data_IF_101597474876
#
_entry.id   IF_101597474876
#
_cell.length_a   1.000
_cell.length_b   1.000
_cell.length_c   1.000
_cell.angle_alpha   90.00
_cell.angle_beta   90.00
_cell.angle_gamma   90.00
#
_symmetry.space_group_name_H-M   'P 1'
#
loop_
_entity.id
_entity.type
_entity.pdbx_description
1 polymer ?
#
# COMPACT_ATOMS: atom_id res chain seq x y z
N UNK A 1 3.00 -12.59 19.89
CA UNK A 1 1.81 -11.81 19.42
C UNK A 1 0.54 -12.21 19.74
N UNK A 2 0.60 -13.65 19.33
CA UNK A 2 -0.52 -14.52 19.96
C UNK A 2 -0.83 -14.39 21.56
N UNK A 3 0.28 -13.52 22.17
CA UNK A 3 0.26 -13.07 23.62
C UNK A 3 -0.65 -11.61 24.05
N UNK A 4 -0.32 -10.95 22.99
CA UNK A 4 -1.03 -9.93 22.67
C UNK A 4 -2.51 -9.74 21.86
N UNK A 5 -3.09 -10.56 21.93
CA UNK A 5 -4.41 -10.17 20.97
C UNK A 5 -4.38 -10.54 19.41
N UNK A 6 -3.42 -10.97 19.06
CA UNK A 6 -3.32 -10.92 17.46
C UNK A 6 -2.83 -9.41 16.87
N UNK A 7 -3.64 -9.42 15.52
CA UNK A 7 -3.70 -8.27 14.52
C UNK A 7 -4.80 -7.67 14.21
N UNK A 8 -5.37 -6.32 14.45
CA UNK A 8 -5.98 -5.85 13.97
C UNK A 8 -6.49 -5.75 12.15
N UNK A 9 -7.25 -5.83 11.93
CA UNK A 9 -7.81 -6.47 10.73
C UNK A 9 -7.05 -5.33 9.39
N UNK A 10 -6.96 -4.26 10.10
CA UNK A 10 -6.17 -3.39 8.78
C UNK A 10 -5.13 -3.16 9.07
N UNK A 11 -4.24 -4.21 10.11
CA UNK A 11 -2.83 -3.87 10.30
C UNK A 11 -2.30 -4.66 8.64
N UNK A 12 -0.96 -3.87 8.57
CA UNK A 12 -0.60 -4.22 7.50
C UNK A 12 1.08 -5.29 8.06
N UNK A 13 0.52 -6.46 8.02
CA UNK A 13 0.92 -7.78 8.85
C UNK A 13 2.54 -7.88 8.13
N UNK A 14 2.57 -7.14 6.70
CA UNK A 14 3.46 -7.93 6.12
C UNK A 14 4.70 -6.65 6.14
N UNK A 15 4.61 -5.51 7.20
CA UNK A 15 5.74 -4.45 7.54
C UNK A 15 5.45 -4.37 8.86
N UNK A 16 5.72 -5.34 9.63
CA UNK A 16 6.41 -5.13 10.92
C UNK A 16 7.94 -4.64 11.51
N UNK A 17 7.54 -3.90 12.62
CA UNK A 17 9.17 -3.40 12.56
C UNK A 17 9.18 -3.17 14.41
N UNK A 18 10.76 -4.10 14.89
CA UNK A 18 10.74 -3.93 16.15
C UNK A 18 11.35 -2.63 16.41
N UNK A 19 11.71 -1.84 17.48
CA UNK A 19 12.12 -1.08 18.17
C UNK A 19 12.91 -1.14 19.37
N UNK A 20 13.97 -1.43 19.41
CA UNK A 20 15.16 -2.13 20.55
C UNK A 20 15.11 -0.81 21.56
N UNK A 21 15.62 -1.53 22.91
CA UNK A 21 16.23 -0.53 23.91
C UNK A 21 16.66 0.87 23.57
N UNK A 22 17.98 0.28 22.42
CA UNK A 22 18.64 1.71 22.18
C UNK A 22 18.50 2.35 21.52
N UNK A 23 16.95 2.22 21.02
CA UNK A 23 16.66 3.10 19.70
C UNK A 23 16.86 2.61 18.36
N UNK A 24 17.44 1.24 18.16
CA UNK A 24 17.37 0.61 16.63
C UNK A 24 16.24 0.03 16.21
N UNK A 25 16.11 0.70 14.87
CA UNK A 25 14.53 -0.25 14.66
C UNK A 25 15.09 -0.92 13.31
N UNK A 26 14.39 -2.44 13.05
CA UNK A 26 14.69 -3.38 12.48
C UNK A 26 13.18 -3.80 11.81
N UNK A 27 13.69 -4.12 10.98
CA UNK A 27 12.46 -4.64 9.90
C UNK A 27 12.13 -6.23 10.06
N UNK A 28 10.91 -6.56 10.48
CA UNK A 28 10.97 -7.97 10.87
C UNK A 28 10.46 -8.44 9.47
N UNK A 29 11.51 -9.64 8.70
CA UNK A 29 11.56 -10.56 7.61
C UNK A 29 11.16 -11.66 7.91
N UNK A 30 9.52 -12.12 7.74
CA UNK A 30 9.28 -14.22 8.08
C UNK A 30 8.57 -13.49 9.38
N UNK A 31 9.25 -14.71 10.41
CA UNK A 31 8.94 -14.99 11.68
C UNK A 31 9.33 -14.14 12.89
N UNK A 32 8.48 -13.51 13.68
CA UNK A 32 9.00 -12.17 14.44
C UNK A 32 9.71 -12.84 15.56
N UNK A 33 9.74 -14.11 16.06
CA UNK A 33 9.65 -14.99 17.21
C UNK A 33 10.89 -15.10 17.65
N UNK A 34 12.31 -14.59 16.15
CA UNK A 34 13.54 -14.87 16.65
C UNK A 34 14.48 -13.56 16.91
N UNK A 35 14.19 -12.37 16.51
CA UNK A 35 14.39 -11.36 16.68
C UNK A 35 13.87 -10.16 17.62
N UNK A 36 12.96 -10.82 18.46
CA UNK A 36 12.12 -9.91 19.77
C UNK A 36 13.10 -10.35 20.85
N UNK A 37 13.47 -9.47 21.28
CA UNK A 37 14.35 -9.69 22.83
C UNK A 37 13.76 -8.67 23.94
N UNK A 38 13.54 -9.00 25.05
CA UNK A 38 13.02 -8.44 25.91
C UNK A 38 12.72 -6.79 26.21
N UNK A 39 11.98 -6.10 26.71
CA UNK A 39 11.88 -4.68 26.27
C UNK A 39 11.58 -4.07 25.26
N UNK A 40 11.41 -4.83 24.18
CA UNK A 40 11.67 -4.59 22.69
C UNK A 40 10.41 -3.81 22.44
N UNK A 41 9.79 -2.94 21.46
CA UNK A 41 8.06 -2.57 21.15
C UNK A 41 8.27 -3.32 19.64
N UNK A 42 7.16 -3.62 19.35
CA UNK A 42 6.64 -4.16 17.99
C UNK A 42 5.62 -3.19 17.65
N UNK A 43 5.90 -2.72 16.22
CA UNK A 43 5.25 -1.65 15.49
C UNK A 43 4.44 -2.45 14.29
N UNK A 44 3.31 -2.00 14.55
CA UNK A 44 2.71 -2.79 13.16
C UNK A 44 1.95 -2.09 12.70
N UNK A 45 2.19 -0.82 11.51
CA UNK A 45 1.47 -0.36 11.00
C UNK A 45 0.17 -0.48 10.66
N UNK A 46 -1.16 0.65 10.43
CA UNK A 46 -2.01 0.13 9.50
C UNK A 46 -2.12 0.03 8.00
N UNK A 47 -2.74 -0.76 7.28
CA UNK A 47 -3.13 -0.52 6.07
C UNK A 47 -2.95 1.10 5.42
N UNK A 48 -1.91 1.74 4.79
CA UNK A 48 -2.80 3.39 4.50
C UNK A 48 -4.17 2.95 3.08
N UNK A 49 -5.21 3.51 3.97
CA UNK A 49 -6.27 3.92 2.85
C UNK A 49 -5.75 4.48 1.84
N UNK A 50 -5.59 3.82 0.50
CA UNK A 50 -5.84 4.30 -0.63
C UNK A 50 -7.00 5.38 -0.69
N UNK A 51 -7.21 6.38 -0.74
CA UNK A 51 -7.49 7.48 -1.25
C UNK A 51 -7.70 7.31 -2.52
N UNK A 52 -8.30 6.54 -3.16
CA UNK A 52 -8.73 6.77 -4.82
C UNK A 52 -9.94 7.85 -4.91
N UNK A 53 -9.07 8.45 -5.37
CA UNK A 53 -9.93 9.95 -5.41
C UNK A 53 -10.94 9.29 -6.72
N UNK A 54 -12.16 9.63 -6.49
CA UNK A 54 -12.83 9.09 -8.01
C UNK A 54 -12.85 10.36 -8.76
N UNK A 55 -12.14 11.23 -8.54
CA UNK A 55 -12.02 12.57 -9.48
C UNK A 55 -10.49 11.55 -10.10
N UNK A 56 -9.49 11.08 -9.35
CA UNK A 56 -8.48 10.39 -10.19
C UNK A 56 -8.99 9.60 -10.91
N UNK A 57 -9.86 8.50 -10.74
CA UNK A 57 -10.85 7.41 -11.52
C UNK A 57 -11.16 7.78 -12.95
N UNK A 58 -11.81 9.16 -12.44
CA UNK A 58 -12.58 10.19 -13.47
C UNK A 58 -11.54 10.34 -14.53
N UNK A 59 -10.58 11.07 -13.76
CA UNK A 59 -9.36 11.54 -15.17
C UNK A 59 -8.72 10.78 -16.01
N UNK A 60 -8.22 9.51 -15.05
CA UNK A 60 -8.04 8.11 -15.72
C UNK A 60 -8.77 7.95 -17.38
N UNK A 61 -9.99 7.79 -16.74
CA UNK A 61 -11.27 7.73 -17.44
C UNK A 61 -11.24 8.41 -18.62
N UNK A 62 -11.59 9.95 -18.60
CA UNK A 62 -11.15 11.10 -19.37
C UNK A 62 -10.38 10.68 -20.42
N UNK A 63 -8.89 10.55 -19.92
CA UNK A 63 -7.96 10.85 -20.92
C UNK A 63 -8.04 9.70 -21.31
N UNK A 64 -8.48 8.39 -21.00
CA UNK A 64 -8.16 7.13 -22.05
C UNK A 64 -9.30 7.50 -22.94
N UNK A 65 -10.71 7.98 -22.43
CA UNK A 65 -11.51 8.42 -23.82
C UNK A 65 -11.15 9.68 -24.81
N UNK A 66 -10.87 10.30 -24.69
CA UNK A 66 -10.10 12.02 -25.16
C UNK A 66 -9.09 11.09 -25.78
N UNK A 67 -8.07 10.04 -25.77
CA UNK A 67 -7.37 9.55 -26.74
C UNK A 67 -7.90 8.42 -27.62
N UNK A 68 -9.19 7.76 -27.23
CA UNK A 68 -9.57 6.80 -27.61
C UNK A 68 -10.41 7.91 -29.25
N UNK A 69 -10.85 9.23 -28.69
CA UNK A 69 -11.39 10.25 -29.80
C UNK A 69 -10.81 10.75 -30.33
N UNK A 70 -9.48 10.96 -30.48
CA UNK A 70 -8.02 11.06 -30.97
C UNK A 70 -8.05 10.69 -32.33
N UNK A 71 -8.04 9.17 -31.72
CA UNK A 71 -7.39 7.56 -32.80
C UNK A 71 -8.69 7.76 -33.82
N UNK A 72 -9.78 7.82 -33.00
CA UNK A 72 -11.10 7.40 -33.99
C UNK A 72 -11.14 9.05 -34.79
N UNK A 73 -11.18 9.91 -34.60
CA UNK A 73 -11.00 11.18 -35.77
C UNK A 73 -10.27 11.14 -36.03
N UNK A 74 -8.73 10.60 -36.27
CA UNK A 74 -7.45 10.75 -37.26
C UNK A 74 -7.97 9.57 -38.20
N UNK A 75 -8.50 8.63 -37.57
CA UNK A 75 -9.05 7.24 -38.60
C UNK A 75 -9.88 7.23 -39.24
N UNK A 76 -11.10 7.89 -39.00
CA UNK A 76 -12.26 9.15 -39.97
C UNK A 76 -11.62 9.86 -40.76
N UNK A 77 -10.50 10.74 -40.65
CA UNK A 77 -9.85 11.58 -41.54
C UNK A 77 -9.11 10.49 -42.62
N UNK A 78 -8.72 9.67 -42.24
CA UNK A 78 -7.93 8.82 -42.80
C UNK A 78 -8.52 7.78 -43.58
N UNK A 79 -9.80 7.58 -43.41
CA UNK A 79 -10.30 6.54 -44.02
C UNK A 79 -11.25 7.11 -45.37
N UNK A 80 -11.30 8.10 -45.62
CA UNK A 80 -11.53 8.99 -46.52
C UNK A 80 -10.67 9.59 -47.48
#
# INVERSE_FOLDING_TARGET
MNQAGGYSDNAKKSKKFIVYMNGEVTRVKGNAKKQIEPGCEIIVPSKSKKRTNVGEILGYATSFSSLGMMIASIANLIKK
#
